data_IF_833954572891
#
_entry.id   IF_833954572891
#
_cell.length_a   1.000
_cell.length_b   1.000
_cell.length_c   1.000
_cell.angle_alpha   90.00
_cell.angle_beta   90.00
_cell.angle_gamma   90.00
#
_symmetry.space_group_name_H-M   'P 1'
#
loop_
_entity.id
_entity.type
_entity.pdbx_description
1 polymer ?
#
# COMPACT_ATOMS: atom_id res chain seq x y z
N UNK A 1 -26.96 8.77 43.34
CA UNK A 1 -25.71 9.53 42.59
C UNK A 1 -25.43 8.53 41.98
N UNK A 2 -26.05 7.73 41.02
CA UNK A 2 -25.66 6.60 39.97
C UNK A 2 -26.01 7.32 38.18
N UNK A 3 -26.53 8.35 37.83
CA UNK A 3 -26.90 8.81 37.41
C UNK A 3 -25.93 9.17 35.61
N UNK A 4 -25.32 8.02 35.20
CA UNK A 4 -24.98 7.80 34.07
C UNK A 4 -23.29 7.92 33.88
N UNK A 5 -22.89 7.18 33.72
CA UNK A 5 -21.20 7.88 33.46
C UNK A 5 -21.01 7.54 31.95
N UNK A 6 -22.31 6.86 31.00
CA UNK A 6 -22.35 6.46 29.51
C UNK A 6 -22.60 7.68 29.25
N UNK A 7 -23.49 8.82 29.65
CA UNK A 7 -23.68 10.05 28.81
C UNK A 7 -22.71 10.68 28.78
N UNK A 8 -21.90 10.78 29.84
CA UNK A 8 -20.60 11.63 29.80
C UNK A 8 -19.61 10.94 29.40
N UNK A 9 -19.46 9.93 29.16
CA UNK A 9 -18.03 9.33 28.37
C UNK A 9 -18.43 9.61 26.66
N UNK A 10 -19.91 9.41 26.06
CA UNK A 10 -20.61 9.94 24.86
C UNK A 10 -20.27 11.52 24.76
N UNK A 11 -20.25 12.50 25.62
CA UNK A 11 -20.12 13.73 25.50
C UNK A 11 -19.14 14.16 25.08
N UNK A 12 -17.71 13.51 25.68
CA UNK A 12 -16.57 13.27 25.68
C UNK A 12 -15.97 12.61 24.49
N UNK A 13 -16.64 11.91 23.74
CA UNK A 13 -16.30 11.24 22.55
C UNK A 13 -15.44 9.84 22.98
N UNK A 14 -15.55 9.24 24.49
CA UNK A 14 -14.68 8.20 24.82
C UNK A 14 -15.33 6.93 23.91
N UNK A 15 -15.58 6.40 23.59
CA UNK A 15 -16.87 5.46 23.13
C UNK A 15 -16.04 4.02 23.34
N UNK A 16 -14.66 3.97 23.25
CA UNK A 16 -13.29 2.84 23.81
C UNK A 16 -14.16 2.26 25.02
N UNK A 17 -13.60 3.98 25.84
CA UNK A 17 -14.45 3.38 27.31
C UNK A 17 -16.35 3.36 27.41
N UNK A 18 -16.83 3.68 26.65
CA UNK A 18 -18.04 3.99 26.55
C UNK A 18 -18.26 2.06 26.48
N UNK A 19 -17.74 1.17 25.84
CA UNK A 19 -18.28 -0.06 25.08
C UNK A 19 -17.50 -0.93 26.29
N UNK A 20 -16.49 -0.86 26.64
CA UNK A 20 -15.86 -1.38 27.43
C UNK A 20 -15.98 -1.42 28.88
N UNK A 21 -16.62 -0.36 30.03
CA UNK A 21 -17.17 0.22 31.03
C UNK A 21 -17.73 -0.76 31.55
N UNK A 22 -18.62 -1.54 31.52
CA UNK A 22 -19.01 -3.04 32.32
C UNK A 22 -18.61 -3.75 32.04
N UNK A 23 -17.75 -4.43 30.93
CA UNK A 23 -16.86 -5.65 31.52
C UNK A 23 -15.33 -5.22 32.21
N UNK A 24 -15.54 -3.42 32.27
CA UNK A 24 -14.10 -3.07 33.12
C UNK A 24 -14.21 -3.16 34.40
N UNK A 25 -16.01 -2.59 34.53
CA UNK A 25 -16.40 -2.91 36.01
C UNK A 25 -16.43 -3.81 36.51
N UNK A 26 -17.08 -5.08 35.72
CA UNK A 26 -17.22 -6.51 36.39
C UNK A 26 -15.26 -6.60 36.70
N UNK A 27 -14.82 -6.80 35.72
CA UNK A 27 -13.00 -7.11 35.58
C UNK A 27 -12.77 -6.34 37.07
N UNK A 28 -12.69 -5.18 37.89
CA UNK A 28 -12.49 -4.55 39.11
C UNK A 28 -13.04 -5.06 40.17
N UNK A 29 -14.02 -5.40 39.97
CA UNK A 29 -14.63 -6.03 41.10
C UNK A 29 -14.21 -7.67 41.64
N UNK A 30 -13.79 -8.50 40.46
CA UNK A 30 -13.55 -9.82 40.12
C UNK A 30 -12.03 -9.83 40.88
N UNK A 31 -11.62 -9.04 40.35
CA UNK A 31 -10.20 -9.59 40.05
C UNK A 31 -9.07 -8.20 40.71
N UNK A 32 -9.70 -7.19 41.63
CA UNK A 32 -9.38 -6.78 42.86
C UNK A 32 -8.41 -5.86 42.32
N UNK A 33 -8.66 -5.01 40.92
CA UNK A 33 -8.32 -3.76 40.58
C UNK A 33 -7.84 -2.97 41.21
N UNK A 34 -6.51 -1.80 41.88
CA UNK A 34 -6.58 -1.10 42.13
C UNK A 34 -7.71 0.02 41.32
N UNK A 35 -7.47 1.46 41.45
CA UNK A 35 -8.14 2.30 41.45
C UNK A 35 -7.36 2.49 40.09
N UNK A 36 -6.33 2.96 39.77
CA UNK A 36 -5.90 3.39 39.40
C UNK A 36 -5.13 2.49 37.93
N UNK A 37 -4.74 0.87 38.60
CA UNK A 37 -4.92 -0.35 37.09
C UNK A 37 -6.48 0.04 36.33
N UNK A 38 -7.26 -0.10 37.24
CA UNK A 38 -8.81 0.17 36.39
C UNK A 38 -8.54 1.34 35.42
N UNK A 39 -8.69 2.38 36.05
CA UNK A 39 -8.52 3.96 34.95
C UNK A 39 -7.45 3.69 33.92
N UNK A 40 -6.15 3.42 34.75
CA UNK A 40 -4.91 2.97 33.24
C UNK A 40 -5.66 2.02 32.10
N UNK A 41 -6.34 1.10 32.57
CA UNK A 41 -6.68 -0.02 31.59
C UNK A 41 -8.33 0.70 30.67
N UNK A 42 -8.88 1.44 31.55
CA UNK A 42 -10.27 2.13 30.37
C UNK A 42 -9.75 3.21 29.95
N UNK A 43 -8.58 3.72 29.80
CA UNK A 43 -7.55 4.73 28.92
C UNK A 43 -7.38 4.12 27.89
N UNK A 44 -6.72 2.72 27.77
CA UNK A 44 -5.88 2.08 27.09
C UNK A 44 -6.80 1.62 25.90
N UNK A 45 -8.01 0.82 26.43
CA UNK A 45 -9.15 0.76 25.64
C UNK A 45 -9.68 1.48 24.42
N UNK A 46 -9.68 3.45 25.59
CA UNK A 46 -10.10 3.79 24.45
C UNK A 46 -8.75 4.77 23.53
N UNK A 47 -7.92 4.30 23.91
CA UNK A 47 -6.19 4.73 23.16
C UNK A 47 -6.17 3.83 21.92
N UNK A 48 -6.59 2.09 22.34
CA UNK A 48 -6.71 1.28 21.01
C UNK A 48 -7.46 1.44 20.22
N UNK A 49 -9.37 1.58 20.80
CA UNK A 49 -10.26 2.48 19.78
C UNK A 49 -9.72 3.52 18.55
N UNK A 50 -8.96 4.46 19.30
CA UNK A 50 -8.83 5.63 18.46
C UNK A 50 -7.76 5.37 17.47
N UNK A 51 -6.84 4.83 17.65
CA UNK A 51 -5.78 4.09 16.86
C UNK A 51 -6.33 3.50 15.67
N UNK A 52 -6.47 2.10 15.95
CA UNK A 52 -8.02 1.28 14.90
C UNK A 52 -8.50 2.66 14.44
N UNK A 53 -9.80 3.30 14.32
CA UNK A 53 -10.03 4.08 13.59
C UNK A 53 -9.47 4.81 13.18
N UNK A 54 -8.08 5.21 13.51
CA UNK A 54 -6.95 6.35 12.46
C UNK A 54 -6.41 5.56 11.26
N UNK A 55 -5.99 4.01 11.75
CA UNK A 55 -5.77 3.30 10.96
C UNK A 55 -6.39 2.79 9.60
N UNK A 56 -7.68 2.68 10.42
CA UNK A 56 -9.11 2.27 9.34
C UNK A 56 -9.11 3.48 8.29
N UNK A 57 -9.22 4.72 8.80
CA UNK A 57 -9.24 6.11 8.15
C UNK A 57 -8.17 5.86 6.82
N UNK A 58 -6.74 6.13 7.55
CA UNK A 58 -5.67 5.70 6.51
C UNK A 58 -5.67 5.01 5.30
N UNK A 59 -6.35 3.43 5.76
CA UNK A 59 -6.33 2.70 4.94
C UNK A 59 -7.14 3.25 3.51
N UNK A 60 -8.41 3.93 4.18
CA UNK A 60 -9.52 4.23 3.49
C UNK A 60 -9.28 5.23 2.25
N UNK A 61 -8.50 6.10 3.14
CA UNK A 61 -7.75 7.59 2.47
C UNK A 61 -6.23 6.43 1.68
N UNK A 62 -5.81 5.74 1.69
CA UNK A 62 -4.46 5.07 0.94
C UNK A 62 -5.47 4.23 -0.99
N UNK A 63 -6.31 4.33 -0.62
CA UNK A 63 -6.96 3.94 -2.11
C UNK A 63 -6.18 2.25 -3.01
N UNK A 64 -5.67 1.70 -1.50
CA UNK A 64 -5.45 0.61 -2.44
C UNK A 64 -6.25 -0.04 -3.55
N UNK A 65 -5.35 -0.90 -4.38
CA UNK A 65 -6.45 -1.25 -5.06
C UNK A 65 -6.88 -2.61 -4.61
N UNK A 66 -6.59 -3.54 -3.85
CA UNK A 66 -6.85 -4.58 -3.24
C UNK A 66 -6.21 -4.50 -1.81
N UNK A 67 -7.13 -4.86 -0.28
CA UNK A 67 -6.57 -5.32 0.85
C UNK A 67 -5.39 -6.11 1.01
N UNK A 68 -3.96 -6.03 0.24
CA UNK A 68 -3.02 -7.52 0.40
C UNK A 68 -2.18 -6.64 2.01
N UNK A 69 -1.73 -8.10 2.83
CA UNK A 69 -1.11 -7.96 3.90
C UNK A 69 -0.04 -8.71 3.50
N UNK A 70 1.35 -8.51 3.92
CA UNK A 70 2.74 -9.24 4.03
C UNK A 70 2.19 -11.17 4.34
N UNK A 71 1.53 -11.04 5.64
CA UNK A 71 1.36 -12.48 6.06
C UNK A 71 0.45 -13.23 4.93
N UNK A 72 -0.10 -12.73 4.11
CA UNK A 72 -0.99 -13.08 3.19
C UNK A 72 0.31 -13.77 1.36
N UNK A 73 1.50 -13.48 1.71
CA UNK A 73 2.49 -13.12 0.72
C UNK A 73 3.01 -14.62 0.70
N UNK A 74 2.71 -15.96 -0.14
CA UNK A 74 3.51 -17.36 -0.11
C UNK A 74 5.36 -16.61 -0.92
N UNK A 75 6.13 -16.42 0.48
CA UNK A 75 7.64 -16.45 -0.17
C UNK A 75 8.05 -17.74 -0.95
N UNK A 76 7.22 -18.98 -0.18
CA UNK A 76 7.78 -20.35 -0.62
C UNK A 76 7.64 -20.39 -2.21
N UNK A 77 6.49 -19.87 -2.78
CA UNK A 77 6.44 -19.72 -4.06
C UNK A 77 7.58 -19.08 -5.29
N UNK A 78 8.12 -17.77 -4.51
CA UNK A 78 9.26 -16.83 -4.95
C UNK A 78 10.34 -16.72 -4.18
N UNK A 79 11.86 -17.73 -4.15
CA UNK A 79 12.62 -17.99 -3.54
C UNK A 79 13.73 -16.80 -4.08
N UNK A 80 13.51 -16.00 -5.28
CA UNK A 80 14.09 -15.38 -5.42
C UNK A 80 14.24 -13.94 -4.49
N UNK A 81 12.79 -13.68 -3.79
CA UNK A 81 12.52 -12.74 -2.80
C UNK A 81 13.38 -13.03 -1.34
N UNK A 82 13.98 -12.00 -0.94
CA UNK A 82 14.79 -12.06 0.65
C UNK A 82 13.50 -11.99 1.78
N UNK A 83 13.12 -12.41 2.11
CA UNK A 83 11.95 -12.24 3.47
C UNK A 83 12.64 -11.24 4.01
N UNK A 84 14.33 -11.18 4.44
CA UNK A 84 14.48 -9.89 5.34
C UNK A 84 14.48 -8.62 4.83
N UNK A 85 14.81 -8.62 3.44
CA UNK A 85 14.57 -7.15 2.51
C UNK A 85 12.93 -6.52 2.52
N UNK A 86 12.77 -7.62 2.94
CA UNK A 86 10.78 -7.47 2.86
C UNK A 86 10.66 -7.07 3.97
N UNK A 87 10.68 -7.73 4.99
CA UNK A 87 10.36 -6.91 6.57
C UNK A 87 11.33 -5.90 7.14
N UNK A 88 12.89 -5.71 6.43
CA UNK A 88 13.04 -4.38 6.67
C UNK A 88 12.54 -2.89 6.49
N UNK A 89 12.04 -3.44 4.82
CA UNK A 89 11.66 -2.60 4.26
C UNK A 89 9.70 -2.00 4.93
N UNK A 90 9.08 -3.09 5.67
CA UNK A 90 8.22 -2.74 6.75
C UNK A 90 8.32 -2.49 8.04
N UNK A 91 9.18 -2.52 7.96
CA UNK A 91 9.63 -1.71 9.42
C UNK A 91 9.59 0.22 8.99
N UNK A 92 9.48 0.55 7.87
CA UNK A 92 9.46 1.92 6.97
C UNK A 92 10.33 2.68 7.72
N UNK A 93 11.73 1.75 8.27
CA UNK A 93 13.19 2.75 7.67
C UNK A 93 13.27 3.78 6.67
N UNK A 94 12.94 2.97 5.85
CA UNK A 94 13.31 4.37 3.94
C UNK A 94 12.42 5.07 4.10
N UNK A 95 10.65 5.15 5.11
CA UNK A 95 10.05 6.35 4.88
C UNK A 95 10.93 7.71 5.42
N UNK A 96 10.94 6.83 6.83
CA UNK A 96 11.65 7.76 7.86
C UNK A 96 13.33 8.84 6.84
N UNK A 97 14.15 7.87 6.30
CA UNK A 97 15.36 8.06 5.82
C UNK A 97 14.84 8.80 4.42
N UNK A 98 13.81 9.01 4.03
CA UNK A 98 13.84 9.50 2.96
C UNK A 98 13.75 9.45 1.76
N UNK A 99 14.37 7.78 1.81
CA UNK A 99 14.58 7.00 0.05
C UNK A 99 13.24 6.41 0.07
N UNK A 100 13.57 6.44 -1.15
CA UNK A 100 12.28 5.90 -2.14
C UNK A 100 13.07 4.35 -3.01
N UNK A 101 12.30 3.10 -3.17
CA UNK A 101 11.79 1.83 -3.44
C UNK A 101 11.38 1.55 -4.42
N UNK A 102 12.11 0.87 -5.82
CA UNK A 102 12.05 0.40 -7.01
C UNK A 102 11.80 -1.01 -7.02
N UNK A 103 10.38 -1.72 -7.21
CA UNK A 103 10.55 -2.92 -7.29
C UNK A 103 10.20 -3.32 -8.69
N UNK A 104 11.38 -3.90 -9.64
CA UNK A 104 11.91 -4.42 -10.88
C UNK A 104 11.27 -6.38 -11.15
N UNK A 105 10.55 -6.11 -12.20
CA UNK A 105 10.11 -7.80 -12.44
C UNK A 105 9.56 -8.19 -13.60
N UNK A 106 9.55 -9.21 -13.90
CA UNK A 106 8.40 -9.50 -15.10
C UNK A 106 6.68 -9.73 -14.20
N UNK A 107 5.37 -9.60 -14.92
CA UNK A 107 4.20 -9.30 -14.92
C UNK A 107 4.60 -10.72 -14.11
N UNK A 108 2.82 -10.50 -12.88
CA UNK A 108 2.94 -11.77 -11.85
C UNK A 108 4.02 -12.27 -10.58
N UNK A 109 5.05 -11.85 -10.37
CA UNK A 109 5.90 -12.18 -9.74
C UNK A 109 6.05 -11.57 -7.90
N UNK A 110 4.71 -10.79 -7.70
CA UNK A 110 4.67 -10.33 -6.51
C UNK A 110 4.85 -8.93 -6.30
N UNK A 111 5.24 -8.18 -6.99
CA UNK A 111 5.82 -6.77 -6.83
C UNK A 111 4.19 -5.47 -5.99
N UNK A 112 3.50 -5.66 -6.84
CA UNK A 112 2.21 -4.86 -6.48
C UNK A 112 1.42 -5.42 -5.28
N UNK A 113 1.68 -7.03 -4.73
CA UNK A 113 1.49 -7.73 -3.50
C UNK A 113 2.20 -6.91 -2.60
N UNK A 114 3.50 -6.89 -2.53
CA UNK A 114 4.39 -6.51 -1.81
C UNK A 114 4.30 -5.24 -1.42
N UNK A 115 4.29 -4.39 -2.17
CA UNK A 115 4.00 -2.83 -2.32
C UNK A 115 2.81 -2.43 -1.37
N UNK A 116 1.63 -3.30 -1.87
CA UNK A 116 0.71 -2.78 -1.00
C UNK A 116 0.66 -3.54 0.33
N UNK A 117 1.70 -4.43 0.81
CA UNK A 117 1.83 -5.18 2.59
C UNK A 117 3.07 -4.12 2.82
N UNK A 118 3.55 -2.98 2.24
CA UNK A 118 4.19 -2.79 2.91
C UNK A 118 3.63 -1.63 3.04
N UNK A 119 3.00 -0.91 2.20
CA UNK A 119 2.05 0.00 2.58
C UNK A 119 0.97 -0.25 3.68
N UNK A 120 0.37 -1.05 3.87
CA UNK A 120 -0.26 -1.53 4.92
C UNK A 120 0.79 -1.39 6.29
N UNK A 121 1.82 -1.68 6.28
CA UNK A 121 2.57 -1.70 7.05
C UNK A 121 2.83 0.13 7.60
N UNK A 122 3.24 0.50 6.70
CA UNK A 122 3.23 2.18 6.97
C UNK A 122 2.35 2.57 7.28
N UNK A 123 0.94 1.81 7.05
CA UNK A 123 -0.18 2.73 8.07
C UNK A 123 0.02 2.15 9.26
N UNK A 124 -0.18 0.82 9.69
CA UNK A 124 0.00 0.86 11.01
C UNK A 124 1.48 1.43 11.82
N UNK A 125 2.63 1.73 10.84
CA UNK A 125 3.26 2.47 11.81
C UNK A 125 3.11 3.87 11.94
N UNK A 126 1.74 4.52 11.31
CA UNK A 126 1.40 5.65 11.55
C UNK A 126 1.81 6.75 10.42
N UNK A 127 1.87 5.96 8.97
CA UNK A 127 2.43 7.22 8.28
C UNK A 127 1.02 7.30 7.50
N UNK A 128 0.94 8.68 6.11
CA UNK A 128 0.09 8.55 5.39
C UNK A 128 0.64 7.87 4.11
N UNK A 129 0.04 6.89 3.27
CA UNK A 129 -0.08 6.43 2.32
C UNK A 129 -1.22 6.52 1.38
N UNK A 130 -0.87 6.72 0.21
CA UNK A 130 -1.67 6.80 -0.92
C UNK A 130 -0.93 5.72 -2.13
N UNK A 131 -1.61 5.56 -2.81
CA UNK A 131 -1.58 4.07 -3.72
C UNK A 131 -2.57 4.55 -5.10
N UNK A 132 -1.54 4.50 -6.24
CA UNK A 132 -2.21 4.39 -7.42
C UNK A 132 -1.60 3.74 -8.65
N UNK A 133 -2.21 3.00 -9.42
CA UNK A 133 -1.41 3.06 -11.02
C UNK A 133 -0.93 4.28 -11.49
N UNK A 134 -0.01 4.09 -12.47
CA UNK A 134 1.08 5.08 -12.82
C UNK A 134 -0.13 5.47 -14.53
N UNK A 135 -1.35 4.61 -14.78
CA UNK A 135 -2.25 5.08 -15.76
C UNK A 135 -3.37 5.57 -15.33
N UNK A 136 -3.72 6.02 -14.05
CA UNK A 136 -4.43 6.66 -13.40
C UNK A 136 -3.50 7.60 -12.76
N UNK A 137 -2.54 7.88 -12.45
CA UNK A 137 -1.61 9.14 -11.77
C UNK A 137 -2.20 9.43 -13.17
N UNK A 138 -1.61 9.20 -14.20
CA UNK A 138 -2.22 10.28 -15.53
C UNK A 138 -3.89 10.60 -16.00
N UNK A 139 -4.40 9.67 -15.82
CA UNK A 139 -5.72 10.14 -15.88
C UNK A 139 -6.27 11.28 -14.77
N UNK A 140 -5.96 11.54 -13.50
CA UNK A 140 -6.36 12.05 -12.47
C UNK A 140 -5.67 13.65 -13.25
N UNK A 141 -4.60 13.65 -13.73
CA UNK A 141 -3.56 15.11 -14.01
C UNK A 141 -4.81 15.17 -15.48
N UNK A 142 -4.90 14.27 -16.39
CA UNK A 142 -5.60 14.65 -17.70
C UNK A 142 -6.87 15.20 -17.68
N UNK A 143 -7.54 15.14 -16.57
CA UNK A 143 -8.84 15.40 -16.14
C UNK A 143 -9.03 16.54 -15.68
N UNK A 144 -7.87 16.92 -15.06
CA UNK A 144 -7.59 18.38 -14.33
C UNK A 144 -7.09 19.54 -14.68
N UNK A 145 -6.31 19.02 -16.27
CA UNK A 145 -6.06 20.44 -16.76
C UNK A 145 -7.31 21.20 -17.39
N UNK A 146 -8.05 20.29 -18.02
CA UNK A 146 -9.86 20.72 -18.12
C UNK A 146 -10.12 21.71 -17.18
N UNK A 147 -10.20 21.78 -16.44
CA UNK A 147 -10.81 22.17 -15.34
C UNK A 147 -10.14 23.33 -14.32
N UNK A 148 -8.85 23.91 -14.62
CA UNK A 148 -8.16 24.34 -13.75
C UNK A 148 -7.71 24.09 -12.34
N UNK A 149 -7.87 22.63 -11.69
CA UNK A 149 -7.53 22.23 -10.47
C UNK A 149 -6.30 21.37 -10.43
N UNK A 150 -4.89 21.74 -10.94
CA UNK A 150 -3.77 20.98 -11.23
C UNK A 150 -3.35 21.06 -9.55
N UNK A 151 -2.90 22.14 -8.85
CA UNK A 151 -2.64 22.02 -7.52
C UNK A 151 -3.29 21.23 -6.75
N UNK A 152 -4.59 20.80 -6.62
CA UNK A 152 -5.81 19.80 -5.81
C UNK A 152 -5.15 19.13 -5.92
N UNK A 153 -5.02 18.30 -7.76
CA UNK A 153 -4.68 17.23 -7.56
C UNK A 153 -3.59 16.78 -7.42
N UNK A 154 -2.35 17.94 -8.06
CA UNK A 154 -0.97 17.45 -7.30
C UNK A 154 -1.10 17.50 -5.64
N UNK A 155 -1.24 18.35 -4.67
CA UNK A 155 -1.32 18.43 -3.17
C UNK A 155 -1.88 16.95 -2.78
N UNK A 156 -2.68 16.08 -3.93
CA UNK A 156 -2.85 14.58 -3.34
C UNK A 156 -1.49 13.60 -3.47
N UNK A 157 -0.82 13.79 -4.46
CA UNK A 157 0.50 13.30 -4.59
C UNK A 157 1.42 13.07 -4.01
N UNK A 158 1.01 15.19 -3.34
CA UNK A 158 2.28 15.36 -2.67
C UNK A 158 2.28 15.02 -0.93
N UNK A 159 1.15 15.53 -0.16
CA UNK A 159 0.53 14.78 1.08
C UNK A 159 0.94 13.82 1.80
N UNK A 160 1.33 12.52 0.97
CA UNK A 160 1.19 11.67 1.44
C UNK A 160 2.61 11.19 2.05
N UNK A 161 3.23 10.75 3.44
CA UNK A 161 3.88 10.32 3.82
C UNK A 161 4.74 9.33 2.64
N UNK A 162 4.25 8.43 2.18
CA UNK A 162 4.45 7.33 0.93
C UNK A 162 3.40 7.10 -0.25
N UNK A 163 4.09 7.43 -0.77
CA UNK A 163 3.21 7.68 -2.54
C UNK A 163 3.24 6.01 -3.24
N UNK A 164 2.89 5.33 -3.59
CA UNK A 164 2.90 4.02 -4.39
C UNK A 164 2.49 4.50 -5.65
N UNK A 165 3.64 3.91 -6.34
CA UNK A 165 2.70 4.32 -7.98
C UNK A 165 3.20 2.91 -8.53
N UNK A 166 2.34 2.32 -8.93
CA UNK A 166 2.24 1.24 -9.58
C UNK A 166 1.96 0.75 -10.82
N UNK A 167 2.30 -0.58 -11.64
CA UNK A 167 2.08 -0.95 -12.93
C UNK A 167 2.81 -0.27 -13.95
N UNK A 168 3.67 0.53 -13.67
CA UNK A 168 5.04 0.95 -15.00
C UNK A 168 5.19 -0.10 -15.44
N UNK A 169 5.73 0.24 -16.60
CA UNK A 169 5.81 -0.90 -18.15
C UNK A 169 4.62 -1.44 -18.61
N UNK A 170 3.66 -1.88 -18.18
CA UNK A 170 2.40 -2.44 -18.97
C UNK A 170 2.43 -1.95 -20.43
N UNK A 171 1.95 -0.60 -20.65
CA UNK A 171 1.66 -0.26 -22.33
C UNK A 171 2.55 1.15 -22.25
N UNK A 172 2.47 1.51 -23.05
CA UNK A 172 3.07 3.43 -23.42
C UNK A 172 2.15 4.39 -22.44
N UNK A 173 2.44 5.09 -22.03
CA UNK A 173 1.47 6.34 -21.57
C UNK A 173 1.09 7.15 -22.70
N UNK A 174 0.09 7.63 -22.73
CA UNK A 174 -0.12 8.93 -22.94
C UNK A 174 1.09 10.38 -23.27
N UNK A 175 0.67 11.30 -24.42
CA UNK A 175 1.32 12.15 -24.75
C UNK A 175 1.67 12.97 -23.08
N UNK A 176 2.54 14.19 -22.81
CA UNK A 176 2.35 14.59 -21.81
C UNK A 176 2.89 13.79 -20.27
N UNK A 177 2.19 12.58 -20.43
CA UNK A 177 2.37 11.73 -19.13
C UNK A 177 3.71 12.08 -18.14
N UNK A 178 4.81 11.93 -18.93
CA UNK A 178 6.33 12.10 -18.51
C UNK A 178 6.53 13.64 -17.56
N UNK A 179 5.55 14.52 -17.61
CA UNK A 179 5.45 16.04 -17.42
C UNK A 179 5.23 16.08 -16.06
N UNK A 180 4.18 15.26 -15.98
CA UNK A 180 2.97 15.30 -14.67
C UNK A 180 3.93 13.78 -13.22
N UNK A 181 4.68 13.01 -14.19
CA UNK A 181 5.18 12.31 -13.07
C UNK A 181 6.33 12.42 -12.81
N UNK A 182 7.13 13.38 -13.95
CA UNK A 182 8.41 14.22 -13.34
C UNK A 182 8.07 15.56 -12.23
N UNK A 183 7.24 16.30 -12.37
CA UNK A 183 6.61 16.92 -11.09
C UNK A 183 6.35 16.76 -10.10
N UNK A 184 5.71 15.24 -10.07
CA UNK A 184 5.15 14.76 -8.70
C UNK A 184 6.58 14.38 -8.43
N UNK A 185 7.64 13.30 -8.91
CA UNK A 185 8.81 12.73 -8.75
C UNK A 185 9.79 14.03 -7.87
N UNK A 186 9.92 14.92 -8.69
CA UNK A 186 10.64 16.07 -8.39
C UNK A 186 10.53 16.88 -7.11
N UNK A 187 9.05 17.41 -6.85
CA UNK A 187 8.95 18.28 -5.58
C UNK A 187 8.72 17.11 -4.39
N UNK A 188 8.36 16.07 -4.41
CA UNK A 188 9.18 14.51 -3.75
C UNK A 188 10.50 14.07 -3.06
N UNK A 189 11.26 14.30 -4.25
CA UNK A 189 12.49 14.26 -3.49
C UNK A 189 13.29 14.84 -2.94
N UNK A 190 13.67 14.40 -2.15
CA UNK A 190 14.45 14.28 -0.80
C UNK A 190 13.69 14.98 0.48
N UNK A 191 11.88 14.65 0.25
CA UNK A 191 10.99 15.34 1.57
C UNK A 191 9.86 14.07 1.72
N UNK A 192 9.72 13.52 0.82
CA UNK A 192 9.03 12.31 0.78
C UNK A 192 9.17 11.24 0.01
N UNK A 193 8.89 9.62 0.79
CA UNK A 193 9.19 8.58 -0.21
C UNK A 193 8.01 8.03 -1.00
N UNK A 194 8.44 7.51 -2.20
CA UNK A 194 7.99 6.67 -3.03
C UNK A 194 8.22 5.56 -3.89
N UNK A 195 7.91 5.18 -3.71
CA UNK A 195 7.65 3.64 -4.35
C UNK A 195 6.93 3.17 -5.49
N UNK A 196 7.85 2.62 -6.77
CA UNK A 196 7.35 2.40 -7.85
C UNK A 196 7.48 0.95 -8.14
N UNK A 197 6.64 0.16 -9.23
CA UNK A 197 6.81 -0.77 -9.57
C UNK A 197 6.99 -0.47 -10.94
N UNK A 198 7.88 -1.55 -11.42
CA UNK A 198 7.80 -1.69 -12.89
C UNK A 198 8.00 -3.41 -13.91
N UNK A 199 7.43 -3.48 -14.70
CA UNK A 199 7.86 -4.96 -15.65
C UNK A 199 8.54 -4.60 -16.83
N UNK A 200 9.44 -3.62 -16.90
CA UNK A 200 10.25 -3.19 -17.58
C UNK A 200 11.57 -2.49 -17.25
N UNK A 201 12.72 -2.91 -17.61
CA UNK A 201 14.18 -2.43 -16.98
C UNK A 201 13.81 -0.62 -16.77
N UNK A 202 14.93 -0.07 -16.70
CA UNK A 202 14.94 1.06 -16.15
C UNK A 202 15.47 2.16 -17.90
N UNK A 203 15.88 1.03 -18.39
CA UNK A 203 16.46 1.36 -20.04
C UNK A 203 15.17 1.70 -20.97
N UNK A 204 14.00 1.04 -20.60
CA UNK A 204 12.95 1.18 -21.78
C UNK A 204 12.05 2.46 -21.12
N UNK A 205 12.34 2.96 -19.95
CA UNK A 205 11.02 4.01 -19.50
C UNK A 205 11.34 5.40 -20.50
N UNK A 206 12.40 5.70 -20.93
CA UNK A 206 12.16 6.71 -21.93
C UNK A 206 11.42 6.47 -22.93
N UNK A 207 11.21 5.07 -23.27
CA UNK A 207 10.54 4.68 -24.48
C UNK A 207 8.86 4.64 -24.12
N UNK A 208 8.62 4.70 -22.64
CA UNK A 208 7.08 3.83 -21.96
C UNK A 208 6.53 5.49 -21.80
N UNK A 209 7.69 6.25 -21.82
CA UNK A 209 6.80 7.67 -21.47
C UNK A 209 7.29 8.73 -22.41
N UNK A 210 7.74 8.45 -23.55
CA UNK A 210 7.69 9.11 -24.82
C UNK A 210 8.40 10.48 -24.71
N UNK A 211 9.37 10.46 -23.92
CA UNK A 211 9.80 11.71 -23.55
C UNK A 211 11.33 11.70 -22.98
N UNK A 212 12.40 11.87 -23.41
CA UNK A 212 13.96 11.01 -23.77
C UNK A 212 14.64 11.78 -22.30
N UNK A 213 14.45 13.14 -22.64
CA UNK A 213 14.65 14.15 -21.25
C UNK A 213 13.80 14.34 -19.76
N UNK A 214 12.69 14.04 -19.91
CA UNK A 214 11.80 13.46 -18.79
C UNK A 214 11.96 12.22 -18.11
N UNK A 215 12.48 11.24 -18.58
CA UNK A 215 12.46 10.10 -18.44
C UNK A 215 13.98 9.75 -17.91
N UNK A 216 14.93 10.81 -18.09
CA UNK A 216 16.37 10.69 -17.87
C UNK A 216 16.13 11.82 -16.37
N UNK A 217 15.49 12.88 -16.24
CA UNK A 217 15.14 13.71 -15.05
C UNK A 217 14.20 13.09 -13.91
N UNK A 218 13.72 12.59 -14.29
CA UNK A 218 13.16 11.33 -13.37
C UNK A 218 13.98 10.16 -12.49
N UNK A 219 14.67 9.78 -13.70
CA UNK A 219 15.26 8.25 -13.17
C UNK A 219 16.20 8.74 -12.09
N UNK A 220 17.07 9.83 -12.58
CA UNK A 220 17.98 10.49 -11.75
C UNK A 220 18.06 10.88 -10.58
N UNK A 221 16.56 11.82 -10.28
CA UNK A 221 16.27 12.20 -8.99
C UNK A 221 15.73 10.97 -8.18
N UNK A 222 14.75 9.97 -8.62
CA UNK A 222 14.19 9.08 -7.89
C UNK A 222 15.24 7.86 -7.57
N UNK A 223 16.24 7.35 -8.43
CA UNK A 223 17.54 6.73 -8.23
C UNK A 223 18.36 7.10 -7.22
N UNK A 224 18.69 8.35 -7.29
CA UNK A 224 19.65 9.01 -6.19
C UNK A 224 19.86 8.49 -5.00
N UNK A 225 18.01 8.53 -4.15
CA UNK A 225 18.20 7.35 -2.89
C UNK A 225 17.17 6.50 -2.85
N UNK A 226 17.64 5.31 -3.92
CA UNK A 226 16.32 4.43 -3.92
C UNK A 226 17.10 3.20 -3.63
N UNK A 227 16.52 2.46 -3.05
CA UNK A 227 16.57 0.68 -2.89
C UNK A 227 16.15 0.07 -4.14
N UNK A 228 16.52 -0.26 -4.86
CA UNK A 228 15.95 -1.38 -6.18
C UNK A 228 15.91 -2.33 -5.52
N UNK A 229 15.22 -3.48 -6.11
CA UNK A 229 14.54 -4.73 -5.53
C UNK A 229 14.12 -5.35 -6.55
N UNK A 230 15.29 -6.13 -7.07
CA UNK A 230 14.90 -6.83 -8.74
C UNK A 230 14.69 -8.29 -8.36
N UNK A 231 13.04 -8.60 -8.62
CA UNK A 231 12.00 -9.94 -8.47
C UNK A 231 12.41 -10.44 -9.86
N UNK A 232 12.68 -12.04 -9.73
CA UNK A 232 12.77 -12.78 -10.93
C UNK A 232 11.67 -14.08 -10.62
N UNK A 233 11.43 -15.04 -11.31
CA UNK A 233 10.32 -16.17 -10.88
C UNK A 233 9.47 -16.26 -12.05
N UNK A 234 8.46 -16.99 -11.70
CA UNK A 234 7.62 -17.16 -12.51
C UNK A 234 5.90 -16.73 -12.24
N UNK A 235 4.93 -16.29 -13.10
CA UNK A 235 3.74 -16.05 -12.67
C UNK A 235 3.19 -16.55 -11.83
N UNK A 236 2.75 -15.71 -10.50
CA UNK A 236 2.10 -16.76 -9.43
C UNK A 236 0.17 -16.81 -10.32
N UNK A 237 -0.23 -15.53 -11.12
CA UNK A 237 -1.73 -15.81 -11.46
C UNK A 237 -1.54 -16.88 -12.86
N UNK A 238 -0.60 -17.66 -13.29
CA UNK A 238 -0.45 -18.50 -14.36
C UNK A 238 -0.50 -19.99 -13.89
N UNK A 239 0.15 -20.02 -12.48
CA UNK A 239 0.00 -20.92 -11.80
C UNK A 239 -1.17 -21.28 -10.96
N UNK A 240 -2.19 -20.23 -10.77
CA UNK A 240 -3.22 -21.06 -9.90
C UNK A 240 -4.08 -21.27 -11.37
N UNK A 241 -4.19 -20.61 -12.36
CA UNK A 241 -4.63 -21.04 -13.46
C UNK A 241 -4.71 -22.23 -13.78
N UNK A 242 -3.10 -22.92 -13.58
CA UNK A 242 -2.71 -24.75 -14.67
C UNK A 242 -3.39 -25.23 -13.50
N UNK A 243 -3.67 -24.77 -12.26
CA UNK A 243 -3.64 -25.99 -11.30
C UNK A 243 -5.70 -26.03 -11.14
N UNK A 244 -6.10 -25.50 -12.17
CA UNK A 244 -7.68 -25.48 -12.10
C UNK A 244 -7.61 -26.28 -13.83
N UNK A 245 -7.27 -26.38 -14.29
CA UNK A 245 -7.28 -27.23 -15.85
C UNK A 245 -7.20 -28.56 -16.26
N UNK A 246 -6.83 -29.10 -14.87
CA UNK A 246 -6.79 -30.67 -15.60
C UNK A 246 -7.58 -31.73 -14.94
N UNK A 247 -8.79 -31.26 -15.13
CA UNK A 247 -9.90 -32.58 -14.62
C UNK A 247 -10.95 -32.96 -15.75
N UNK A 248 -10.14 -32.47 -17.05
CA UNK A 248 -11.15 -32.85 -17.91
C UNK A 248 -10.94 -33.47 -19.12
N UNK A 249 -10.74 -34.60 -18.46
CA UNK A 249 -10.12 -35.89 -19.22
C UNK A 249 -10.86 -35.84 -20.75
N UNK A 250 -10.20 -35.73 -21.12
CA UNK A 250 -10.77 -36.02 -23.13
C UNK A 250 -11.74 -37.59 -23.41
N UNK A 251 -12.44 -37.66 -23.94
CA UNK A 251 -13.59 -39.15 -23.57
C UNK A 251 -12.34 -39.55 -24.94
N UNK A 252 -12.43 -40.58 -25.06
CA UNK A 252 -11.71 -42.02 -25.81
C UNK A 252 -12.43 -42.03 -26.50
N UNK A 253 -11.73 -41.99 -28.07
CA UNK A 253 -12.85 -42.18 -29.08
C UNK A 253 -12.91 -43.68 -29.32
N UNK A 254 -14.44 -43.77 -29.67
CA UNK A 254 -14.74 -44.97 -29.77
C UNK A 254 -14.66 -45.40 -31.52
N UNK A 255 -13.50 -46.92 -31.27
CA UNK A 255 -13.22 -47.36 -33.06
C UNK A 255 -14.82 -47.97 -33.24
N UNK A 256 -15.19 -47.92 -34.22
CA UNK A 256 -16.71 -48.63 -35.72
C UNK A 256 -15.74 -49.27 -36.03
N UNK A 257 -15.34 -50.74 -35.87
CA UNK A 257 -15.02 -51.12 -37.50
C UNK A 257 -16.21 -51.27 -38.08
N UNK A 258 -16.46 -51.12 -39.20
CA UNK A 258 -17.18 -51.80 -40.62
C UNK A 258 -17.06 -51.10 -41.59
#
# INVERSE_FOLDING_TARGET
MSESLLPLLKKLRLSGMSHSLEVRLHEASTSGLTHREFFELMLQDELNIREDRQAERRVKQANFRDTKRLEDFDFSFNASIKKSQIFELATCRFIRERRDVLWLGPPGTGKSHLCQGIGMSAIRCGFLVYYRSIFDVVRDFLHDEAMEGHERVLNRYLKPDLLIIDDMGMKQLPKRSGEYLFEVIMRRHELRSTMMTSNRPLEDWAKLIGDVPSAGAILDRFLHRSDVVQITGRSYRLDKSGKGSNSTRAPKGQTTDK
#
